data_IF_749638604921
#
_entry.id   IF_749638604921
#
_cell.length_a   1.000
_cell.length_b   1.000
_cell.length_c   1.000
_cell.angle_alpha   90.00
_cell.angle_beta   90.00
_cell.angle_gamma   90.00
#
_symmetry.space_group_name_H-M   'P 1'
#
loop_
_entity.id
_entity.type
_entity.pdbx_description
1 polymer ?
#
# COMPACT_ATOMS: atom_id res chain seq x y z
N UNK A 1 -2.34 -51.30 55.25
CA UNK A 1 -3.15 -51.69 55.76
C UNK A 1 -4.61 -50.21 55.44
N UNK A 2 -5.05 -50.40 54.59
CA UNK A 2 -7.10 -50.67 54.93
C UNK A 2 -7.30 -49.37 55.43
N UNK A 3 -7.94 -48.64 54.41
CA UNK A 3 -9.69 -48.47 54.79
C UNK A 3 -10.30 -47.25 53.91
N UNK A 4 -11.12 -47.63 53.31
CA UNK A 4 -12.08 -47.15 52.02
C UNK A 4 -13.51 -47.01 52.77
N UNK A 5 -13.80 -46.24 52.65
CA UNK A 5 -15.29 -45.36 52.20
C UNK A 5 -15.92 -44.37 52.17
N UNK A 6 -16.08 -43.82 50.62
CA UNK A 6 -17.42 -43.91 50.57
C UNK A 6 -18.13 -43.04 51.05
N UNK A 7 -18.78 -42.10 50.88
CA UNK A 7 -20.42 -41.24 50.34
C UNK A 7 -20.84 -40.04 49.78
N UNK A 8 -21.03 -39.39 48.84
CA UNK A 8 -22.01 -38.99 48.05
C UNK A 8 -21.95 -37.75 47.72
N UNK A 9 -21.77 -37.95 46.30
CA UNK A 9 -21.84 -37.06 45.34
C UNK A 9 -23.31 -36.40 45.79
N UNK A 10 -23.38 -34.63 45.34
CA UNK A 10 -24.60 -34.02 45.25
C UNK A 10 -23.56 -33.19 43.62
N UNK A 11 -24.69 -33.93 42.58
CA UNK A 11 -24.98 -32.53 42.10
C UNK A 11 -25.25 -31.62 41.98
N UNK A 12 -24.76 -30.05 42.04
CA UNK A 12 -25.07 -28.72 41.88
C UNK A 12 -24.96 -28.64 40.52
N UNK A 13 -25.91 -28.81 39.54
CA UNK A 13 -26.49 -28.09 38.28
C UNK A 13 -26.16 -26.35 38.65
N UNK A 14 -24.85 -26.23 38.15
CA UNK A 14 -24.50 -24.90 38.04
C UNK A 14 -24.45 -24.70 36.38
N UNK A 15 -25.47 -24.02 35.81
CA UNK A 15 -25.63 -23.26 34.90
C UNK A 15 -24.89 -21.85 34.65
N UNK A 16 -23.67 -22.43 33.69
CA UNK A 16 -22.43 -21.34 33.71
C UNK A 16 -23.16 -20.59 32.02
N UNK A 17 -23.69 -19.91 32.25
CA UNK A 17 -24.34 -18.99 31.06
C UNK A 17 -23.39 -18.06 30.48
N UNK A 18 -22.83 -18.99 29.30
CA UNK A 18 -21.61 -17.63 28.53
C UNK A 18 -22.07 -16.44 28.52
N UNK A 19 -21.73 -15.67 29.28
CA UNK A 19 -21.71 -14.08 28.90
C UNK A 19 -20.91 -13.66 28.32
N UNK A 20 -20.84 -14.25 26.65
CA UNK A 20 -19.67 -13.26 25.50
C UNK A 20 -20.67 -11.81 25.61
N UNK A 21 -19.40 -10.93 26.70
CA UNK A 21 -19.02 -9.37 26.32
C UNK A 21 -17.68 -9.29 24.99
N UNK A 22 -19.17 -9.45 23.95
CA UNK A 22 -18.23 -9.09 22.76
C UNK A 22 -18.52 -7.13 23.33
N UNK A 23 -17.53 -6.51 23.49
CA UNK A 23 -17.40 -5.25 23.26
C UNK A 23 -17.29 -4.99 21.69
N UNK A 24 -17.80 -4.90 21.03
CA UNK A 24 -18.67 -4.28 20.30
C UNK A 24 -18.33 -3.06 20.16
N UNK A 25 -17.08 -2.51 19.71
CA UNK A 25 -16.56 -1.25 19.13
C UNK A 25 -17.83 -0.33 18.28
N UNK A 26 -18.83 0.20 19.06
CA UNK A 26 -19.88 0.62 18.39
C UNK A 26 -19.48 1.53 17.00
N UNK A 27 -18.43 1.68 16.30
CA UNK A 27 -18.77 2.79 14.90
C UNK A 27 -20.35 2.25 14.61
N UNK A 28 -21.04 3.42 14.97
CA UNK A 28 -22.21 3.51 14.78
C UNK A 28 -22.46 4.12 13.85
N UNK A 29 -22.84 2.74 12.96
CA UNK A 29 -23.84 2.67 11.22
C UNK A 29 -24.88 3.13 11.63
N UNK A 30 -25.19 4.71 11.58
CA UNK A 30 -26.25 5.14 11.51
C UNK A 30 -27.67 4.71 10.43
N UNK A 31 -28.42 3.29 11.38
CA UNK A 31 -29.28 2.33 10.80
C UNK A 31 -30.28 3.59 9.78
N UNK A 32 -30.18 3.66 8.30
CA UNK A 32 -30.90 4.72 7.99
C UNK A 32 -32.25 4.76 8.47
N UNK A 33 -32.52 5.92 8.66
CA UNK A 33 -34.35 6.55 9.20
C UNK A 33 -35.11 5.86 7.80
N UNK A 34 -36.46 5.59 8.36
CA UNK A 34 -37.70 5.79 7.57
C UNK A 34 -37.86 6.85 6.50
N UNK A 35 -37.59 7.95 7.29
CA UNK A 35 -37.68 9.37 6.37
C UNK A 35 -36.53 9.15 5.21
N UNK A 36 -35.17 9.10 5.83
CA UNK A 36 -34.15 9.25 4.64
C UNK A 36 -34.78 8.59 3.52
N UNK A 37 -34.89 7.08 3.96
CA UNK A 37 -35.37 6.08 2.85
C UNK A 37 -36.38 6.26 1.78
N UNK A 38 -37.13 6.89 2.66
CA UNK A 38 -38.10 7.33 1.81
C UNK A 38 -38.46 8.76 0.83
N UNK A 39 -37.98 9.82 1.81
CA UNK A 39 -36.90 11.18 0.98
C UNK A 39 -35.87 10.65 -0.42
N UNK A 40 -34.64 9.48 0.23
CA UNK A 40 -34.28 9.01 -1.15
C UNK A 40 -34.63 8.68 -2.32
N UNK A 41 -35.98 7.84 -2.16
CA UNK A 41 -36.86 7.13 -2.96
C UNK A 41 -37.52 8.03 -4.00
N UNK A 42 -37.76 8.41 -3.61
CA UNK A 42 -38.74 9.98 -3.81
C UNK A 42 -37.62 11.07 -4.50
N UNK A 43 -36.59 10.82 -3.94
CA UNK A 43 -35.34 12.18 -5.28
C UNK A 43 -35.01 11.56 -6.21
N UNK A 44 -34.67 9.83 -6.12
CA UNK A 44 -34.66 9.08 -7.36
C UNK A 44 -35.25 9.02 -8.39
N UNK A 45 -36.57 9.14 -8.06
CA UNK A 45 -37.74 8.32 -8.62
C UNK A 45 -38.07 9.76 -9.46
N UNK A 46 -38.05 11.23 -8.99
CA UNK A 46 -37.86 12.47 -9.25
C UNK A 46 -39.76 12.96 -8.63
N UNK A 47 -40.13 12.21 -7.72
CA UNK A 47 -41.40 12.35 -6.91
C UNK A 47 -41.28 13.49 -5.89
N UNK A 48 -41.52 14.81 -6.59
CA UNK A 48 -41.26 16.01 -5.85
C UNK A 48 -42.27 16.52 -4.73
N UNK A 49 -43.62 15.72 -5.19
CA UNK A 49 -45.02 15.82 -4.32
C UNK A 49 -44.68 15.22 -3.17
N UNK A 50 -44.38 14.24 -3.51
CA UNK A 50 -44.26 13.52 -2.08
C UNK A 50 -43.18 13.78 -1.43
N UNK A 51 -41.99 14.58 -1.46
CA UNK A 51 -40.93 14.82 -1.19
C UNK A 51 -41.59 16.13 -0.09
N UNK A 52 -42.31 16.95 -0.70
CA UNK A 52 -42.83 18.19 -0.52
C UNK A 52 -43.04 17.77 0.83
N UNK A 53 -44.56 16.91 0.98
CA UNK A 53 -45.05 16.72 2.27
C UNK A 53 -44.33 15.91 2.83
N UNK A 54 -43.25 15.07 2.66
CA UNK A 54 -42.41 14.33 3.76
C UNK A 54 -41.43 15.35 4.45
N UNK A 55 -41.25 16.30 3.56
CA UNK A 55 -40.20 17.34 4.33
C UNK A 55 -41.12 18.22 5.51
N UNK A 56 -42.75 18.84 5.04
CA UNK A 56 -43.46 19.25 5.89
C UNK A 56 -43.68 19.03 7.31
N UNK A 57 -44.04 17.57 7.12
CA UNK A 57 -44.49 16.76 8.20
C UNK A 57 -43.44 16.47 9.25
N UNK A 58 -42.12 16.25 8.89
CA UNK A 58 -41.07 16.00 9.11
C UNK A 58 -39.59 16.97 9.96
N UNK A 59 -39.83 18.17 9.61
CA UNK A 59 -39.18 19.65 10.50
C UNK A 59 -37.96 19.22 11.85
N UNK A 60 -38.64 18.34 12.48
CA UNK A 60 -37.76 18.65 13.98
C UNK A 60 -36.64 17.48 13.43
N UNK A 61 -36.75 16.46 12.58
CA UNK A 61 -35.83 15.91 12.20
C UNK A 61 -34.86 15.35 11.38
N UNK A 62 -35.11 16.63 10.26
CA UNK A 62 -34.13 17.10 9.14
C UNK A 62 -33.12 17.65 9.20
N UNK A 63 -32.56 18.54 10.60
CA UNK A 63 -31.60 18.90 10.74
C UNK A 63 -30.43 17.93 10.92
N UNK A 64 -31.18 16.64 11.41
CA UNK A 64 -29.83 15.90 12.26
C UNK A 64 -29.83 14.88 10.86
N UNK A 65 -30.66 14.60 10.09
CA UNK A 65 -31.22 13.86 8.70
C UNK A 65 -30.20 14.42 7.76
N UNK A 66 -29.75 15.88 7.67
CA UNK A 66 -29.22 16.11 6.85
C UNK A 66 -27.57 16.20 7.33
N UNK A 67 -27.48 16.44 8.58
CA UNK A 67 -25.73 16.48 9.13
C UNK A 67 -25.87 14.49 8.93
N UNK A 68 -26.48 13.72 8.98
CA UNK A 68 -25.93 12.39 8.91
C UNK A 68 -25.93 12.01 7.69
N UNK A 69 -26.24 13.16 6.90
CA UNK A 69 -25.52 12.80 5.14
C UNK A 69 -24.37 13.30 4.51
N UNK A 70 -24.20 14.41 5.50
CA UNK A 70 -22.95 15.58 5.32
C UNK A 70 -21.77 14.49 5.98
N UNK A 71 -22.16 14.02 7.37
CA UNK A 71 -21.47 12.69 7.82
C UNK A 71 -20.74 11.71 7.34
N UNK A 72 -21.60 11.22 6.51
CA UNK A 72 -21.95 9.47 5.76
C UNK A 72 -20.80 10.28 4.33
N UNK A 73 -21.09 11.19 3.72
CA UNK A 73 -20.33 11.49 2.73
C UNK A 73 -19.13 12.05 3.09
N UNK A 74 -18.57 12.37 4.43
CA UNK A 74 -17.57 12.94 4.63
C UNK A 74 -16.35 11.60 5.37
N UNK A 75 -17.13 10.35 5.29
CA UNK A 75 -16.51 8.91 5.72
C UNK A 75 -15.29 8.34 4.77
N UNK A 76 -14.53 8.28 5.49
CA UNK A 76 -12.70 8.01 4.47
C UNK A 76 -13.14 6.75 3.32
N UNK A 77 -14.16 5.74 3.60
CA UNK A 77 -14.22 5.01 2.84
C UNK A 77 -14.57 5.12 1.35
N UNK A 78 -15.75 6.64 1.36
CA UNK A 78 -16.32 6.65 -0.07
C UNK A 78 -15.58 7.43 -1.19
N UNK A 79 -15.72 6.90 -1.73
CA UNK A 79 -15.49 7.06 -3.61
C UNK A 79 -15.89 8.77 -3.59
N UNK A 80 -14.72 9.84 -4.77
CA UNK A 80 -15.80 11.08 -4.84
C UNK A 80 -16.98 11.03 -5.85
N UNK A 81 -17.49 10.05 -6.58
CA UNK A 81 -19.06 10.02 -6.90
C UNK A 81 -19.61 9.66 -5.87
N UNK A 82 -19.69 9.07 -4.89
CA UNK A 82 -20.23 8.37 -3.58
C UNK A 82 -20.55 10.05 -2.59
N UNK A 83 -19.32 10.49 -2.26
CA UNK A 83 -19.52 11.83 -1.67
C UNK A 83 -20.71 12.51 -2.13
N UNK A 84 -19.93 12.91 -3.62
CA UNK A 84 -21.01 14.14 -4.89
C UNK A 84 -22.60 13.48 -4.46
N UNK A 85 -22.82 12.18 -4.42
CA UNK A 85 -24.01 11.68 -4.63
C UNK A 85 -24.93 11.60 -2.95
N UNK A 86 -24.09 11.39 -1.84
CA UNK A 86 -24.61 12.29 -0.86
C UNK A 86 -24.54 13.72 -0.17
N UNK A 87 -23.89 14.10 -0.73
CA UNK A 87 -23.91 15.61 -0.13
C UNK A 87 -24.83 16.08 -1.40
N UNK A 88 -25.37 15.63 -2.56
CA UNK A 88 -26.24 16.21 -3.49
C UNK A 88 -27.59 15.82 -2.77
N UNK A 89 -27.91 14.92 -2.01
CA UNK A 89 -28.99 14.62 -1.57
C UNK A 89 -29.35 15.43 0.00
N UNK A 90 -27.87 15.55 0.34
CA UNK A 90 -28.40 16.94 1.47
C UNK A 90 -28.80 18.43 1.25
N UNK A 91 -27.80 18.86 -0.23
CA UNK A 91 -28.13 19.52 -0.46
C UNK A 91 -29.73 20.14 -0.95
N UNK A 92 -29.96 19.19 -1.49
CA UNK A 92 -31.75 19.10 -1.61
C UNK A 92 -32.80 19.01 -0.95
N UNK A 93 -32.29 18.54 0.51
CA UNK A 93 -32.68 18.05 1.51
C UNK A 93 -32.43 20.04 2.55
N UNK A 94 -31.68 20.08 2.32
CA UNK A 94 -31.45 21.38 2.92
C UNK A 94 -31.67 22.64 2.60
N UNK A 95 -31.85 22.44 1.02
CA UNK A 95 -32.57 23.21 0.07
C UNK A 95 -34.13 23.50 0.56
N UNK A 96 -34.62 22.20 0.67
CA UNK A 96 -36.41 22.44 0.62
C UNK A 96 -36.38 22.54 2.48
N UNK A 97 -35.70 22.61 3.24
CA UNK A 97 -35.81 22.69 4.70
C UNK A 97 -35.65 24.16 4.30
N UNK A 98 -34.90 24.87 3.59
CA UNK A 98 -34.96 26.91 3.88
C UNK A 98 -36.19 26.77 3.27
N UNK A 99 -36.97 26.56 1.81
CA UNK A 99 -37.51 27.17 1.56
C UNK A 99 -39.52 26.97 2.27
N UNK A 100 -39.37 25.70 3.16
CA UNK A 100 -40.17 25.51 3.82
C UNK A 100 -40.39 26.03 5.24
N UNK A 101 -39.17 26.08 5.93
CA UNK A 101 -39.18 26.33 7.09
C UNK A 101 -37.83 27.74 7.33
N UNK A 102 -37.76 28.68 6.78
CA UNK A 102 -37.36 29.53 6.62
C UNK A 102 -35.69 30.25 7.29
N UNK A 103 -34.87 28.48 6.87
CA UNK A 103 -33.79 28.74 8.10
C UNK A 103 -32.53 27.93 6.55
N UNK A 104 -31.71 28.99 6.74
CA UNK A 104 -30.80 28.54 5.89
C UNK A 104 -29.84 28.11 6.38
N UNK A 105 -29.36 27.62 7.32
CA UNK A 105 -28.14 27.67 8.03
C UNK A 105 -27.21 25.84 7.58
N UNK A 106 -28.54 25.19 7.22
CA UNK A 106 -28.17 23.84 6.69
C UNK A 106 -27.91 23.74 5.36
N UNK A 107 -28.04 24.57 4.36
CA UNK A 107 -28.11 24.83 2.86
C UNK A 107 -26.87 25.37 2.87
N UNK A 108 -26.33 26.41 3.64
CA UNK A 108 -25.04 27.22 3.61
C UNK A 108 -23.72 26.18 4.17
N UNK A 109 -24.36 25.51 5.44
CA UNK A 109 -23.26 24.57 5.47
C UNK A 109 -23.06 23.22 4.82
N UNK A 110 -24.39 22.66 4.20
CA UNK A 110 -23.58 21.53 2.95
C UNK A 110 -22.83 22.20 2.18
N UNK A 111 -23.12 23.50 0.98
CA UNK A 111 -22.86 24.07 0.26
C UNK A 111 -20.90 24.45 0.46
N UNK A 112 -21.01 24.55 1.55
CA UNK A 112 -19.48 25.17 1.67
C UNK A 112 -18.78 23.60 1.86
N UNK A 113 -19.11 22.56 2.50
CA UNK A 113 -18.81 21.17 2.22
C UNK A 113 -18.73 20.74 0.37
N UNK A 114 -19.48 20.90 0.22
CA UNK A 114 -19.60 21.01 -1.33
C UNK A 114 -18.60 21.04 -2.20
N UNK A 115 -18.54 22.69 -1.69
CA UNK A 115 -17.62 23.78 -2.63
C UNK A 115 -15.94 22.92 -2.15
N UNK A 116 -15.41 22.58 -1.03
CA UNK A 116 -14.65 22.11 -0.41
C UNK A 116 -14.00 20.99 -1.08
N UNK A 117 -15.27 20.13 -1.37
CA UNK A 117 -14.95 18.43 -1.82
C UNK A 117 -14.82 18.60 -3.56
N UNK A 118 -15.53 19.43 -3.83
CA UNK A 118 -14.92 19.83 -5.62
C UNK A 118 -14.01 20.30 -5.43
N UNK A 119 -13.61 20.99 -5.00
CA UNK A 119 -11.98 22.21 -5.32
C UNK A 119 -11.14 21.33 -4.84
N UNK A 120 -10.93 19.99 -3.75
CA UNK A 120 -10.17 19.11 -3.37
C UNK A 120 -9.95 18.18 -4.95
N UNK A 121 -11.06 17.66 -5.29
CA UNK A 121 -11.32 17.04 -6.67
C UNK A 121 -10.34 17.90 -7.81
N UNK A 122 -10.81 19.27 -8.10
CA UNK A 122 -10.09 19.73 -8.95
C UNK A 122 -8.63 19.69 -9.44
N UNK A 123 -8.09 20.37 -7.71
CA UNK A 123 -6.30 19.87 -7.47
C UNK A 123 -5.98 18.50 -7.73
N UNK A 124 -6.56 17.52 -7.43
CA UNK A 124 -6.04 16.28 -7.09
C UNK A 124 -5.45 16.01 -8.13
N UNK A 125 -5.71 15.93 -9.41
CA UNK A 125 -4.89 16.01 -10.70
C UNK A 125 -3.55 16.91 -10.95
N UNK A 126 -3.73 17.53 -10.51
CA UNK A 126 -2.58 18.60 -10.26
C UNK A 126 -1.07 17.74 -8.86
N UNK A 127 -2.13 17.84 -8.38
CA UNK A 127 -0.92 17.09 -6.79
C UNK A 127 -0.41 15.82 -7.49
N UNK A 128 -1.29 14.81 -7.80
CA UNK A 128 -0.83 13.74 -8.17
C UNK A 128 0.33 14.18 -9.38
N UNK A 129 -0.10 14.72 -10.64
CA UNK A 129 1.35 14.93 -11.23
C UNK A 129 2.62 15.36 -11.04
N UNK A 130 2.03 16.69 -9.93
CA UNK A 130 3.37 17.20 -8.71
C UNK A 130 4.20 15.83 -8.52
N UNK A 131 3.57 15.02 -8.07
CA UNK A 131 4.31 13.73 -7.00
C UNK A 131 4.90 12.93 -8.55
N UNK A 132 4.13 12.51 -9.25
CA UNK A 132 4.23 11.45 -10.21
C UNK A 132 5.89 11.70 -10.69
N UNK A 133 6.40 12.40 -11.11
CA UNK A 133 8.08 13.10 -11.48
C UNK A 133 9.16 12.29 -10.96
N UNK A 134 8.75 11.88 -9.28
CA UNK A 134 9.70 11.66 -8.51
C UNK A 134 9.17 10.46 -8.04
N UNK A 135 8.15 9.80 -8.37
CA UNK A 135 8.19 8.33 -8.46
C UNK A 135 7.97 7.63 -10.08
N UNK A 136 8.62 8.47 -10.97
CA UNK A 136 8.81 7.95 -11.95
C UNK A 136 9.87 6.61 -12.08
N UNK A 137 11.00 7.09 -10.93
CA UNK A 137 11.74 5.87 -11.14
C UNK A 137 11.09 4.78 -10.22
N UNK A 138 10.90 3.41 -10.77
CA UNK A 138 10.41 2.33 -10.05
C UNK A 138 10.76 2.06 -8.28
N UNK A 139 9.87 2.09 -7.51
CA UNK A 139 9.95 1.61 -6.07
C UNK A 139 10.12 3.37 -5.57
N UNK A 140 10.27 4.38 -6.31
CA UNK A 140 10.29 5.46 -5.79
C UNK A 140 8.85 5.80 -4.88
N UNK A 141 8.84 6.21 -3.58
CA UNK A 141 7.75 6.86 -2.88
C UNK A 141 7.74 8.21 -2.61
N UNK A 142 6.57 8.76 -2.94
CA UNK A 142 6.61 10.55 -2.07
C UNK A 142 5.91 9.94 -0.37
N UNK A 143 6.72 10.28 0.95
CA UNK A 143 5.59 10.16 1.77
C UNK A 143 5.28 11.58 2.06
N UNK A 144 4.19 11.52 1.79
CA UNK A 144 2.90 12.81 1.86
C UNK A 144 1.78 12.64 2.97
N UNK A 145 2.12 11.27 3.90
CA UNK A 145 0.53 11.70 4.87
C UNK A 145 0.74 12.53 5.91
N UNK A 146 1.35 13.35 6.07
CA UNK A 146 1.95 14.16 7.36
C UNK A 146 1.77 15.43 6.88
N UNK A 147 1.35 15.81 5.42
CA UNK A 147 2.09 17.42 4.55
C UNK A 147 1.59 18.45 5.41
N UNK A 148 0.48 18.45 5.95
CA UNK A 148 -0.06 19.26 6.78
C UNK A 148 1.26 19.72 7.74
N UNK A 149 1.55 18.68 8.52
CA UNK A 149 2.31 18.74 9.67
C UNK A 149 3.43 19.52 9.49
N UNK A 150 4.03 18.52 7.91
CA UNK A 150 5.55 19.21 7.96
C UNK A 150 5.24 20.19 7.45
N UNK A 151 4.63 21.15 6.54
CA UNK A 151 4.32 22.42 6.13
C UNK A 151 3.81 23.58 7.35
N UNK A 152 3.08 22.64 8.35
CA UNK A 152 3.69 23.92 9.56
C UNK A 152 5.20 23.99 10.39
N UNK A 153 6.04 23.15 9.84
CA UNK A 153 7.22 23.64 10.73
C UNK A 153 7.92 23.48 9.22
N UNK A 154 7.90 24.37 8.21
CA UNK A 154 8.50 24.18 7.05
C UNK A 154 9.21 23.65 6.47
N UNK A 155 8.72 22.14 6.64
CA UNK A 155 9.31 20.70 5.38
C UNK A 155 8.57 20.67 4.52
N UNK A 156 9.28 19.75 3.58
CA UNK A 156 8.69 19.39 2.47
C UNK A 156 8.23 17.46 2.70
N UNK A 157 7.36 17.00 1.34
CA UNK A 157 7.48 15.93 1.91
C UNK A 157 8.97 14.87 1.70
N UNK A 158 9.03 13.46 1.81
CA UNK A 158 9.55 13.27 2.21
C UNK A 158 9.89 12.51 0.42
N UNK A 159 11.09 12.43 -0.42
CA UNK A 159 11.26 11.57 -1.22
C UNK A 159 12.26 10.15 -0.74
N UNK A 160 11.33 8.92 -0.87
CA UNK A 160 12.40 7.50 -0.61
C UNK A 160 12.53 6.89 -1.72
N UNK A 161 13.89 6.88 -2.01
CA UNK A 161 14.26 6.31 -3.52
C UNK A 161 15.07 4.60 -3.30
N UNK A 162 13.85 3.67 -3.04
CA UNK A 162 14.02 2.30 -2.96
C UNK A 162 14.65 1.94 -3.95
N UNK A 163 15.27 2.47 -4.84
CA UNK A 163 16.34 1.60 -5.55
C UNK A 163 18.03 2.21 -4.76
N UNK A 164 18.25 3.56 -4.29
CA UNK A 164 19.16 3.89 -3.37
C UNK A 164 19.38 2.63 -2.43
N UNK A 165 18.10 2.21 -1.44
CA UNK A 165 18.71 1.21 -0.50
C UNK A 165 18.77 -0.01 -1.39
N UNK A 166 17.84 -0.56 -2.36
CA UNK A 166 18.36 -1.88 -2.45
C UNK A 166 19.49 -1.77 -3.20
N UNK A 167 20.61 -0.60 -4.06
CA UNK A 167 21.86 -1.33 -3.84
C UNK A 167 22.53 -1.53 -2.64
N UNK A 168 22.14 -1.37 -1.47
CA UNK A 168 22.84 -1.87 -0.38
C UNK A 168 22.13 -2.61 0.88
N UNK A 169 21.12 -2.71 0.30
CA UNK A 169 20.08 -3.57 1.59
C UNK A 169 18.87 -4.52 0.12
N UNK A 170 18.81 -5.70 0.56
CA UNK A 170 17.98 -6.49 0.19
C UNK A 170 17.14 -6.41 0.68
N UNK A 171 15.86 -6.31 0.56
CA UNK A 171 14.47 -6.13 0.62
C UNK A 171 13.80 -6.77 1.68
N UNK A 172 14.56 -7.80 1.73
CA UNK A 172 14.17 -9.11 3.53
C UNK A 172 14.32 -8.04 4.69
N UNK A 173 15.63 -7.11 4.30
CA UNK A 173 16.26 -6.48 5.58
C UNK A 173 15.21 -5.25 6.27
N UNK A 174 14.36 -4.47 5.09
CA UNK A 174 13.39 -3.42 6.02
C UNK A 174 12.31 -3.97 6.03
N UNK A 175 11.87 -5.36 4.80
CA UNK A 175 10.49 -6.14 4.76
C UNK A 175 10.44 -7.63 5.36
N UNK A 176 9.26 -7.87 6.00
CA UNK A 176 8.20 -7.12 6.73
C UNK A 176 8.67 -6.77 8.13
N UNK A 177 9.66 -6.86 8.65
CA UNK A 177 9.82 -6.78 10.17
C UNK A 177 9.90 -4.76 10.38
N UNK A 178 10.39 -4.01 9.97
CA UNK A 178 10.26 -2.63 9.88
C UNK A 178 9.57 -2.11 9.11
N UNK A 179 8.89 -2.54 8.45
CA UNK A 179 8.09 -1.77 7.63
C UNK A 179 7.00 -2.74 6.60
N UNK A 180 5.87 -2.83 6.45
CA UNK A 180 4.84 -3.67 5.62
C UNK A 180 4.98 -3.26 4.11
N UNK A 181 4.97 -4.27 3.44
CA UNK A 181 4.82 -4.27 1.89
C UNK A 181 3.52 -3.70 1.39
N UNK A 182 2.97 -2.42 1.94
CA UNK A 182 1.94 -1.70 1.63
C UNK A 182 1.72 -0.29 1.33
N UNK A 183 1.64 0.43 0.00
CA UNK A 183 1.42 2.10 0.57
C UNK A 183 0.41 2.45 1.26
N UNK A 184 0.57 3.66 1.55
CA UNK A 184 0.04 3.95 3.16
C UNK A 184 0.17 2.77 4.02
N UNK A 185 0.40 1.92 4.33
CA UNK A 185 0.10 0.92 5.49
C UNK A 185 0.70 1.36 6.60
N UNK A 186 2.12 1.90 5.90
CA UNK A 186 2.91 2.22 7.66
C UNK A 186 2.99 3.83 8.00
N UNK A 187 2.33 4.24 8.85
CA UNK A 187 1.97 5.72 9.23
C UNK A 187 3.78 5.74 10.44
N UNK A 188 4.02 6.53 9.63
CA UNK A 188 5.55 7.02 9.69
C UNK A 188 5.40 8.58 10.29
N UNK A 189 6.38 8.73 11.67
CA UNK A 189 6.50 9.85 12.23
C UNK A 189 7.96 10.35 12.82
N UNK A 190 7.97 11.64 13.09
CA UNK A 190 9.38 12.18 13.54
C UNK A 190 9.12 11.34 15.01
N UNK A 191 8.24 10.92 15.76
CA UNK A 191 8.41 10.34 16.90
C UNK A 191 9.12 8.96 16.57
N UNK A 192 8.47 8.71 16.32
CA UNK A 192 8.81 7.23 15.74
C UNK A 192 10.08 6.96 15.48
N UNK A 193 10.61 7.52 14.55
CA UNK A 193 11.95 7.88 13.57
C UNK A 193 12.77 7.97 15.30
N UNK A 194 12.99 9.17 15.81
CA UNK A 194 13.57 9.48 16.64
C UNK A 194 13.52 8.52 17.75
N UNK A 195 12.87 7.60 18.12
CA UNK A 195 12.66 6.31 18.53
C UNK A 195 13.58 5.13 18.48
N UNK A 196 13.87 5.51 17.12
CA UNK A 196 15.19 4.06 16.24
C UNK A 196 14.01 3.20 16.00
N UNK A 197 12.92 3.76 15.36
CA UNK A 197 11.99 2.52 15.06
C UNK A 197 12.01 3.24 13.32
N UNK A 198 11.98 2.45 12.40
CA UNK A 198 11.21 3.11 10.96
C UNK A 198 12.54 3.20 9.90
N UNK A 199 12.92 4.50 9.56
CA UNK A 199 13.68 4.91 9.15
C UNK A 199 14.65 5.24 10.50
N UNK A 200 14.45 5.07 11.53
CA UNK A 200 15.40 5.69 12.57
C UNK A 200 16.11 4.29 12.89
N UNK A 201 16.13 2.86 12.20
CA UNK A 201 16.68 1.55 12.65
C UNK A 201 17.94 2.13 12.14
N UNK A 202 18.15 2.50 10.79
CA UNK A 202 19.22 2.81 10.16
C UNK A 202 19.64 4.01 10.37
N UNK A 203 19.06 5.38 9.89
CA UNK A 203 19.48 6.55 10.60
C UNK A 203 19.82 7.35 11.86
N UNK A 204 20.26 6.13 12.25
CA UNK A 204 21.12 6.56 13.60
C UNK A 204 22.22 7.22 14.19
N UNK A 205 22.79 7.48 13.22
CA UNK A 205 24.39 7.68 12.98
C UNK A 205 25.38 7.22 13.16
N UNK A 206 24.70 5.49 12.95
CA UNK A 206 26.24 4.84 13.11
C UNK A 206 25.83 3.86 11.67
N UNK A 207 25.08 3.51 11.00
CA UNK A 207 24.56 2.87 9.71
C UNK A 207 24.27 3.76 8.65
N UNK A 208 23.65 4.64 8.74
CA UNK A 208 23.11 6.07 8.28
C UNK A 208 23.46 6.99 9.32
N UNK A 209 23.48 8.30 8.23
CA UNK A 209 23.18 9.48 9.42
C UNK A 209 22.33 9.52 10.05
N UNK A 210 22.38 10.40 11.11
CA UNK A 210 21.16 10.72 12.34
C UNK A 210 20.29 11.07 11.51
N UNK A 211 18.88 10.80 11.82
CA UNK A 211 17.68 11.44 11.75
C UNK A 211 17.51 13.09 12.46
N UNK A 212 17.83 13.00 13.77
CA UNK A 212 17.86 14.20 14.57
C UNK A 212 18.87 15.02 14.01
N UNK A 213 18.39 16.53 13.42
CA UNK A 213 18.89 16.90 12.77
C UNK A 213 18.61 17.04 10.90
N UNK A 214 19.67 17.47 10.29
CA UNK A 214 19.82 18.12 8.69
C UNK A 214 18.46 17.54 8.24
N UNK A 215 17.37 18.20 8.51
CA UNK A 215 15.83 17.38 7.89
C UNK A 215 15.70 17.48 6.65
N UNK A 216 16.40 18.50 5.87
CA UNK A 216 16.47 19.12 4.33
C UNK A 216 17.07 17.11 3.51
N UNK A 217 17.99 16.39 4.18
CA UNK A 217 18.54 15.47 3.70
C UNK A 217 16.97 13.88 3.54
N UNK A 218 15.84 14.33 4.22
CA UNK A 218 14.87 13.60 3.98
C UNK A 218 13.73 14.22 3.58
N UNK A 219 13.43 15.69 4.25
CA UNK A 219 12.47 16.09 3.44
C UNK A 219 12.88 17.29 2.52
N UNK A 220 12.83 16.85 1.16
CA UNK A 220 13.83 17.54 -0.41
C UNK A 220 13.05 17.40 -1.34
N UNK A 221 11.33 17.10 -1.48
CA UNK A 221 10.63 16.84 -2.18
C UNK A 221 10.70 18.50 -3.17
N UNK A 222 10.93 19.10 -3.98
CA UNK A 222 10.49 20.31 -4.69
C UNK A 222 11.91 20.48 -4.61
N UNK A 223 13.25 20.18 -3.71
CA UNK A 223 14.45 20.53 -4.32
C UNK A 223 15.30 20.16 -5.64
N UNK A 224 16.24 21.19 -5.75
CA UNK A 224 17.45 21.10 -6.70
C UNK A 224 18.13 19.78 -6.19
N UNK A 225 18.21 19.14 -5.06
CA UNK A 225 19.70 18.62 -4.49
C UNK A 225 19.44 16.88 -4.43
N UNK A 226 17.84 17.00 -4.65
CA UNK A 226 16.50 16.00 -4.76
C UNK A 226 17.16 14.93 -6.06
N UNK A 227 17.38 15.87 -7.26
CA UNK A 227 17.17 15.74 -8.35
C UNK A 227 18.46 14.36 -8.32
N UNK A 228 19.11 14.05 -7.88
CA UNK A 228 19.69 12.79 -8.10
C UNK A 228 19.33 11.23 -7.05
N UNK A 229 18.03 11.77 -6.82
CA UNK A 229 17.29 10.80 -6.05
C UNK A 229 16.50 9.81 -6.65
N UNK A 230 15.91 10.52 -8.15
CA UNK A 230 15.30 10.22 -9.21
C UNK A 230 15.81 10.32 -10.89
N UNK A 231 17.31 10.28 -10.86
CA UNK A 231 17.72 10.88 -12.17
C UNK A 231 19.16 9.85 -12.19
N UNK A 232 19.70 8.63 -12.40
CA UNK A 232 20.55 8.11 -11.89
C UNK A 232 21.23 8.35 -12.93
N UNK A 233 21.19 9.42 -14.09
CA UNK A 233 22.64 9.75 -14.44
C UNK A 233 23.12 10.95 -13.73
N UNK A 234 23.02 11.06 -12.35
CA UNK A 234 23.39 11.79 -11.95
C UNK A 234 24.05 11.05 -10.84
N UNK A 235 24.23 9.74 -10.45
CA UNK A 235 24.57 9.34 -9.30
C UNK A 235 26.25 9.57 -8.79
N UNK A 236 26.39 9.49 -7.53
CA UNK A 236 28.20 10.03 -7.04
C UNK A 236 28.28 8.27 -6.86
N UNK A 237 28.95 8.06 -7.91
CA UNK A 237 29.93 6.08 -7.63
C UNK A 237 30.54 6.08 -6.74
N UNK A 238 31.08 7.20 -6.38
CA UNK A 238 32.06 7.49 -5.02
C UNK A 238 31.39 7.38 -3.92
N UNK A 239 30.39 8.29 -3.61
CA UNK A 239 29.36 8.02 -2.40
C UNK A 239 28.74 6.78 -2.14
N UNK A 240 27.89 6.09 -2.94
CA UNK A 240 27.64 4.98 -3.22
C UNK A 240 28.93 3.76 -2.92
N UNK A 241 30.03 3.61 -3.25
CA UNK A 241 31.21 2.98 -2.60
C UNK A 241 31.14 3.02 -1.16
N UNK A 242 31.47 4.58 -1.12
CA UNK A 242 32.07 4.46 0.75
C UNK A 242 30.79 4.15 1.47
N UNK A 243 29.38 4.70 1.48
CA UNK A 243 28.15 3.77 2.29
C UNK A 243 28.27 2.60 2.09
N UNK A 244 28.57 1.76 0.75
CA UNK A 244 28.31 0.29 0.75
C UNK A 244 29.52 -0.42 1.71
N UNK A 245 30.77 0.25 1.60
CA UNK A 245 31.77 -0.13 2.26
C UNK A 245 31.61 -0.12 3.75
N UNK A 246 31.24 0.84 4.39
CA UNK A 246 30.92 1.21 5.35
C UNK A 246 30.05 0.33 6.26
N UNK A 247 28.61 0.00 5.55
CA UNK A 247 27.79 -1.38 6.38
C UNK A 247 27.74 -2.36 5.81
N UNK A 248 29.43 -2.76 4.85
CA UNK A 248 29.53 -4.51 4.54
C UNK A 248 28.46 -5.00 3.48
N UNK A 249 27.95 -3.84 2.56
CA UNK A 249 27.80 -4.41 0.92
C UNK A 249 29.08 -3.56 -0.21
N UNK A 250 28.85 -4.05 -1.20
CA UNK A 250 29.56 -3.86 -2.31
C UNK A 250 29.14 -3.26 -3.18
N UNK A 251 29.42 -1.93 -3.98
CA UNK A 251 29.72 -1.86 -5.06
C UNK A 251 30.69 -1.28 -5.71
N UNK A 252 30.86 -2.06 -7.10
CA UNK A 252 32.37 -2.05 -7.70
C UNK A 252 31.89 -1.41 -8.68
N UNK A 253 31.37 -0.02 -9.21
CA UNK A 253 31.12 0.66 -10.10
C UNK A 253 32.31 0.51 -11.53
N UNK A 254 33.68 0.21 -11.25
CA UNK A 254 34.72 -0.69 -12.17
C UNK A 254 33.50 -1.75 -13.20
N UNK A 255 33.00 -1.96 -12.85
CA UNK A 255 32.27 -3.58 -13.29
C UNK A 255 31.45 -3.21 -14.60
N UNK A 256 30.74 -1.83 -14.27
CA UNK A 256 29.65 -1.08 -14.99
C UNK A 256 29.91 -1.02 -16.48
N UNK A 257 29.61 -1.19 -17.49
CA UNK A 257 29.64 -0.48 -18.85
C UNK A 257 29.57 0.84 -18.95
N UNK A 258 30.62 1.49 -19.55
CA UNK A 258 30.94 2.98 -19.46
C UNK A 258 30.63 3.71 -18.20
N UNK A 259 30.37 2.90 -16.87
CA UNK A 259 30.35 3.55 -15.73
C UNK A 259 28.50 4.01 -15.43
N UNK A 260 28.22 2.95 -16.34
CA UNK A 260 26.55 3.73 -16.61
C UNK A 260 25.62 2.37 -15.56
N UNK A 261 24.85 2.75 -15.09
CA UNK A 261 23.82 1.40 -14.44
C UNK A 261 23.08 0.85 -15.26
N UNK A 262 22.67 -0.19 -15.94
CA UNK A 262 21.80 -0.93 -17.24
C UNK A 262 20.54 -0.34 -16.90
N UNK A 263 20.13 0.33 -17.66
CA UNK A 263 18.07 -0.01 -17.80
C UNK A 263 17.43 -0.72 -18.84
N UNK A 264 16.38 -0.73 -18.69
CA UNK A 264 15.98 -1.43 -19.57
C UNK A 264 14.63 -0.64 -20.75
N UNK A 265 14.38 -1.48 -21.50
CA UNK A 265 13.72 -0.16 -22.52
C UNK A 265 12.51 0.63 -21.43
N UNK A 266 11.93 0.29 -20.38
CA UNK A 266 11.35 1.32 -19.95
C UNK A 266 11.35 1.70 -18.53
N UNK A 267 13.07 1.91 -18.67
CA UNK A 267 13.65 2.84 -17.42
C UNK A 267 13.82 1.90 -16.09
N UNK A 268 13.78 0.55 -16.19
CA UNK A 268 13.96 -0.04 -14.83
C UNK A 268 15.49 -0.50 -14.92
N UNK A 269 16.13 -0.75 -13.47
CA UNK A 269 17.56 -1.15 -13.55
C UNK A 269 17.42 -2.55 -13.93
N UNK A 270 18.61 -2.97 -14.67
CA UNK A 270 18.73 -4.61 -14.97
C UNK A 270 19.56 -5.22 -13.18
N UNK A 271 18.50 -5.66 -12.25
CA UNK A 271 19.58 -5.84 -11.25
C UNK A 271 19.98 -7.17 -11.58
N UNK A 272 19.79 -8.31 -12.07
CA UNK A 272 20.01 -9.35 -12.58
C UNK A 272 21.53 -9.07 -13.30
N UNK A 273 21.71 -8.01 -14.38
CA UNK A 273 22.80 -7.75 -14.92
C UNK A 273 24.32 -7.58 -14.32
N UNK A 274 23.63 -6.41 -13.01
CA UNK A 274 24.30 -6.20 -12.11
C UNK A 274 24.74 -6.58 -10.97
N UNK A 275 23.91 -8.12 -10.88
CA UNK A 275 24.44 -8.97 -10.24
C UNK A 275 25.70 -9.77 -10.79
N UNK A 276 25.34 -9.97 -12.27
CA UNK A 276 25.97 -11.32 -13.16
C UNK A 276 27.34 -10.76 -13.14
N UNK A 277 27.35 -8.88 -13.18
CA UNK A 277 28.92 -8.30 -13.50
C UNK A 277 29.27 -7.87 -12.37
N UNK A 278 28.95 -8.46 -10.97
CA UNK A 278 29.44 -8.49 -9.78
C UNK A 278 29.67 -7.02 -9.24
N UNK A 279 28.68 -5.68 -10.06
CA UNK A 279 28.84 -4.58 -10.01
C UNK A 279 28.37 -4.12 -8.29
N UNK A 280 27.42 -4.87 -7.66
CA UNK A 280 26.95 -5.35 -6.52
C UNK A 280 26.41 -6.26 -5.80
N UNK A 281 26.65 -6.17 -4.15
CA UNK A 281 26.25 -6.96 -3.29
C UNK A 281 26.01 -6.69 -2.11
N UNK A 282 24.14 -6.49 -1.98
CA UNK A 282 23.72 -5.88 -0.78
C UNK A 282 23.85 -6.68 0.13
N UNK A 283 23.83 -6.39 1.65
CA UNK A 283 23.51 -6.90 3.18
C UNK A 283 22.15 -7.42 3.24
N UNK A 284 22.08 -8.66 3.75
CA UNK A 284 20.76 -9.58 3.89
C UNK A 284 20.04 -9.58 5.26
N UNK A 285 20.98 -8.60 6.18
CA UNK A 285 20.66 -8.40 7.50
C UNK A 285 21.18 -7.30 8.25
N UNK A 286 20.37 -6.52 9.08
CA UNK A 286 21.21 -5.65 10.39
C UNK A 286 22.05 -6.66 11.06
N UNK A 287 21.54 -7.96 11.69
CA UNK A 287 22.26 -8.25 12.35
C UNK A 287 23.41 -9.74 11.88
N UNK A 288 24.19 -9.95 12.10
CA UNK A 288 25.40 -10.69 12.08
C UNK A 288 24.44 -12.06 11.99
N UNK A 289 23.85 -12.41 12.72
CA UNK A 289 23.27 -14.07 13.36
C UNK A 289 22.23 -14.48 12.59
N UNK A 290 21.75 -13.34 11.76
CA UNK A 290 20.33 -13.98 10.99
C UNK A 290 20.72 -15.24 9.75
N UNK A 291 20.16 -16.26 9.87
CA UNK A 291 20.77 -17.22 8.85
C UNK A 291 19.82 -16.83 7.29
N UNK A 292 20.24 -16.74 6.44
CA UNK A 292 19.75 -17.03 5.20
C UNK A 292 18.98 -18.17 4.32
N UNK A 293 17.51 -18.00 4.02
CA UNK A 293 16.78 -19.38 3.55
C UNK A 293 16.86 -18.81 2.30
N UNK A 294 17.52 -19.44 1.46
CA UNK A 294 17.83 -19.35 0.48
C UNK A 294 17.23 -20.18 -0.08
N UNK A 295 15.85 -20.70 -0.95
CA UNK A 295 14.94 -21.69 -1.98
C UNK A 295 15.66 -22.14 -3.13
N UNK A 296 16.65 -22.60 -3.33
CA UNK A 296 16.96 -23.04 -5.24
C UNK A 296 16.13 -24.18 -5.68
N UNK A 297 14.83 -23.75 -6.40
CA UNK A 297 14.31 -24.63 -6.85
C UNK A 297 13.41 -23.84 -8.03
N UNK A 298 12.97 -24.11 -9.26
CA UNK A 298 12.46 -23.60 -10.03
C UNK A 298 10.89 -24.05 -10.30
N UNK A 299 9.80 -23.46 -10.73
CA UNK A 299 8.43 -24.09 -11.19
C UNK A 299 8.46 -23.45 -12.52
N UNK A 300 8.17 -24.34 -13.25
CA UNK A 300 7.79 -24.27 -14.44
C UNK A 300 5.96 -24.30 -14.70
N UNK A 301 5.47 -23.17 -14.86
CA UNK A 301 4.67 -22.93 -15.98
C UNK A 301 3.88 -23.04 -17.17
N UNK A 302 3.08 -23.84 -17.59
CA UNK A 302 2.66 -24.08 -19.05
C UNK A 302 1.72 -22.85 -19.47
N UNK A 303 1.92 -22.18 -20.60
CA UNK A 303 1.13 -21.54 -20.69
C UNK A 303 -0.27 -21.75 -21.82
N UNK A 304 -1.34 -21.24 -21.43
CA UNK A 304 -2.56 -21.74 -22.19
C UNK A 304 -2.53 -21.39 -23.71
N UNK A 305 -1.84 -20.42 -23.69
CA UNK A 305 -1.76 -20.08 -25.08
C UNK A 305 -0.89 -20.85 -25.80
N UNK A 306 -1.48 -21.11 -27.27
CA UNK A 306 -0.30 -21.91 -27.99
C UNK A 306 0.72 -21.43 -28.44
N UNK A 307 1.03 -20.16 -28.88
CA UNK A 307 1.60 -19.21 -29.39
C UNK A 307 2.39 -18.53 -28.39
N UNK A 308 2.37 -18.48 -26.91
CA UNK A 308 3.08 -18.27 -26.33
C UNK A 308 3.22 -18.97 -25.26
N UNK A 309 5.08 -18.55 -25.44
CA UNK A 309 6.48 -19.49 -24.65
C UNK A 309 5.61 -19.68 -23.12
N UNK A 310 6.23 -20.84 -22.34
CA UNK A 310 5.85 -21.15 -20.82
C UNK A 310 6.89 -20.35 -20.18
N UNK A 311 6.72 -19.92 -19.02
CA UNK A 311 7.13 -19.63 -17.80
C UNK A 311 7.92 -20.56 -16.86
N UNK A 312 9.42 -20.53 -16.77
CA UNK A 312 9.86 -20.82 -15.74
C UNK A 312 10.07 -19.38 -14.45
N UNK A 313 9.60 -19.67 -13.61
CA UNK A 313 9.83 -18.96 -12.40
C UNK A 313 10.97 -19.71 -11.58
N UNK A 314 11.90 -19.13 -10.56
CA UNK A 314 12.75 -19.47 -10.03
C UNK A 314 13.14 -18.32 -8.52
N UNK A 315 12.89 -19.71 -7.63
CA UNK A 315 13.14 -19.38 -6.10
C UNK A 315 14.42 -18.78 -5.73
N UNK A 316 15.48 -19.18 -6.29
CA UNK A 316 16.47 -18.71 -6.09
C UNK A 316 16.62 -16.96 -6.08
N UNK A 317 16.29 -17.10 -7.75
CA UNK A 317 16.49 -15.47 -7.54
C UNK A 317 15.71 -14.45 -6.68
N UNK A 318 14.44 -14.68 -6.53
CA UNK A 318 12.99 -14.57 -5.35
C UNK A 318 13.84 -14.68 -4.23
N UNK A 319 13.86 -15.45 -3.35
CA UNK A 319 14.21 -15.97 -2.17
C UNK A 319 15.76 -15.32 -1.55
N UNK A 320 16.36 -14.83 -2.34
CA UNK A 320 18.01 -14.12 -2.32
C UNK A 320 17.37 -13.01 -1.65
N UNK A 321 16.34 -12.25 -2.36
CA UNK A 321 15.95 -11.01 -1.89
C UNK A 321 14.78 -10.48 -0.90
N UNK A 322 13.96 -11.74 -0.90
CA UNK A 322 12.52 -11.54 -0.12
C UNK A 322 12.67 -12.93 0.95
N UNK A 323 11.70 -12.35 2.01
CA UNK A 323 11.43 -13.47 2.90
C UNK A 323 10.00 -14.32 2.31
N UNK A 324 10.14 -15.77 2.91
CA UNK A 324 9.08 -16.36 2.56
C UNK A 324 7.39 -15.83 2.52
N UNK A 325 7.70 -15.51 4.07
CA UNK A 325 5.95 -14.75 4.19
C UNK A 325 5.78 -13.08 3.34
N UNK A 326 6.81 -12.88 2.61
CA UNK A 326 6.58 -11.83 1.97
C UNK A 326 5.61 -12.49 0.47
N UNK A 327 5.79 -13.60 0.22
CA UNK A 327 5.07 -14.51 -0.78
C UNK A 327 3.60 -15.29 -0.20
N UNK A 328 4.57 -16.21 0.59
CA UNK A 328 3.16 -17.35 1.23
C UNK A 328 2.85 -16.76 2.56
N UNK A 329 1.44 -17.40 3.43
CA UNK A 329 0.75 -17.56 1.88
C UNK A 329 -0.29 -16.55 1.44
N UNK A 330 0.07 -15.33 1.57
CA UNK A 330 -0.75 -14.59 1.16
C UNK A 330 -0.82 -13.87 -0.08
N UNK A 331 0.09 -14.09 -0.45
CA UNK A 331 0.52 -14.02 -2.35
C UNK A 331 0.01 -15.35 -2.95
N UNK A 332 0.68 -16.24 -2.57
CA UNK A 332 0.50 -17.37 -3.21
C UNK A 332 0.56 -18.67 -1.94
N UNK A 333 -0.50 -19.69 -2.52
CA UNK A 333 -0.56 -21.08 -1.87
C UNK A 333 0.85 -21.45 -1.82
N UNK A 334 1.22 -22.38 -0.57
CA UNK A 334 2.72 -22.93 -0.25
C UNK A 334 1.94 -24.30 -0.97
N UNK A 335 1.32 -24.23 -2.23
CA UNK A 335 0.96 -25.89 -2.56
C UNK A 335 1.09 -25.93 -4.30
N UNK A 336 1.75 -26.58 -4.88
CA UNK A 336 2.66 -26.63 -5.90
C UNK A 336 0.61 -27.24 -7.01
N UNK A 337 0.24 -26.54 -7.78
CA UNK A 337 -0.96 -26.95 -8.73
C UNK A 337 -1.99 -25.50 -7.69
N UNK A 338 -2.07 -25.36 -6.59
CA UNK A 338 -3.30 -24.46 -6.26
C UNK A 338 -3.25 -22.83 -6.78
N UNK A 339 -2.14 -22.42 -7.21
CA UNK A 339 -2.13 -20.98 -7.59
C UNK A 339 -2.39 -20.53 -9.37
N UNK A 340 -4.06 -20.56 -9.47
CA UNK A 340 -4.80 -20.60 -10.84
C UNK A 340 -4.11 -19.26 -11.15
N UNK A 341 -3.26 -19.15 -11.80
CA UNK A 341 -2.49 -17.31 -11.76
C UNK A 341 -3.18 -17.22 -13.42
N UNK A 342 -3.79 -15.50 -13.43
CA UNK A 342 -3.77 -14.75 -14.77
C UNK A 342 -3.40 -13.82 -14.89
N UNK A 343 -2.98 -13.30 -16.48
CA UNK A 343 -2.28 -12.20 -16.64
C UNK A 343 -3.83 -11.27 -16.25
N UNK A 344 -4.59 -10.68 -16.40
CA UNK A 344 -6.01 -10.50 -16.11
C UNK A 344 -5.32 -10.01 -14.45
N UNK A 345 -5.78 -11.15 -13.57
CA UNK A 345 -4.84 -11.20 -12.14
C UNK A 345 -3.94 -10.43 -11.73
N UNK A 346 -2.30 -10.88 -12.20
CA UNK A 346 -1.62 -9.93 -12.52
C UNK A 346 -1.51 -8.29 -12.89
N UNK A 347 -2.34 -7.86 -13.87
CA UNK A 347 -2.92 -6.40 -14.22
C UNK A 347 -3.24 -6.10 -12.66
N UNK A 348 -4.43 -6.85 -12.13
CA UNK A 348 -5.06 -6.09 -10.84
C UNK A 348 -4.33 -6.13 -9.98
N UNK A 349 -3.09 -6.63 -9.67
CA UNK A 349 -2.19 -6.83 -8.44
C UNK A 349 -1.86 -7.83 -8.11
N UNK A 350 -2.29 -9.02 -8.33
CA UNK A 350 -2.25 -10.11 -7.71
C UNK A 350 -0.89 -11.40 -8.08
N UNK A 351 -0.86 -11.71 -7.44
CA UNK A 351 0.41 -12.90 -7.84
C UNK A 351 1.79 -11.97 -8.50
N UNK A 352 2.09 -12.12 -9.47
CA UNK A 352 3.70 -12.06 -9.68
C UNK A 352 3.29 -10.30 -9.66
N UNK A 353 1.77 -9.99 -10.51
CA UNK A 353 1.13 -8.20 -9.87
C UNK A 353 1.89 -7.90 -8.88
N UNK A 354 2.16 -8.36 -7.98
CA UNK A 354 1.82 -7.61 -6.61
C UNK A 354 3.30 -7.01 -6.43
N UNK A 355 4.41 -7.45 -7.09
CA UNK A 355 5.82 -6.56 -7.44
C UNK A 355 5.91 -6.54 -8.70
N UNK A 356 5.67 -7.17 -9.59
CA UNK A 356 6.30 -6.70 -10.95
C UNK A 356 5.29 -5.49 -11.06
N UNK A 357 5.92 -4.71 -12.27
CA UNK A 357 5.02 -3.36 -12.54
C UNK A 357 4.83 -2.04 -11.09
N UNK A 358 5.40 -2.49 -9.90
CA UNK A 358 5.20 -1.51 -8.53
C UNK A 358 6.61 -1.61 -8.01
N UNK A 359 7.30 -2.61 -8.17
CA UNK A 359 8.76 -2.42 -7.29
C UNK A 359 9.70 -3.61 -7.83
N UNK A 360 9.40 -3.80 -9.19
CA UNK A 360 10.58 -5.21 -10.50
C UNK A 360 9.66 -4.57 -11.24
N UNK A 361 10.38 -5.11 -12.66
CA UNK A 361 9.95 -4.63 -14.16
C UNK A 361 8.70 -4.97 -14.63
N UNK A 362 8.22 -4.16 -15.63
CA UNK A 362 6.69 -4.48 -15.73
C UNK A 362 6.08 -5.60 -16.30
N UNK A 363 5.28 -6.20 -15.86
CA UNK A 363 4.91 -6.99 -16.86
C UNK A 363 4.11 -7.16 -18.36
N UNK A 364 4.54 -5.62 -18.52
CA UNK A 364 4.70 -5.72 -20.12
C UNK A 364 5.98 -6.14 -20.76
N UNK A 365 6.61 -6.50 -20.16
CA UNK A 365 7.65 -7.12 -20.52
C UNK A 365 7.70 -8.67 -21.25
N UNK A 366 6.88 -9.09 -21.66
CA UNK A 366 6.25 -11.03 -21.74
C UNK A 366 7.72 -11.20 -22.01
N UNK A 367 8.61 -11.02 -22.29
CA UNK A 367 9.94 -12.10 -22.80
C UNK A 367 10.49 -11.94 -21.60
N UNK A 368 10.58 -11.16 -20.78
CA UNK A 368 11.21 -11.73 -19.45
C UNK A 368 10.60 -13.04 -18.52
N UNK A 369 9.25 -13.45 -18.81
CA UNK A 369 8.63 -14.40 -18.41
C UNK A 369 8.46 -15.53 -18.85
N UNK A 370 8.10 -15.48 -20.51
CA UNK A 370 7.86 -16.13 -21.02
C UNK A 370 8.99 -16.74 -22.31
N UNK A 371 10.05 -17.33 -21.27
CA UNK A 371 11.22 -16.97 -21.88
C UNK A 371 11.36 -18.77 -22.30
N UNK A 372 10.64 -19.93 -21.87
CA UNK A 372 10.54 -21.14 -21.98
C UNK A 372 9.73 -21.59 -23.10
N UNK A 373 10.93 -22.54 -24.28
CA UNK A 373 10.00 -22.65 -25.74
C UNK A 373 8.85 -23.74 -25.24
N UNK A 374 7.53 -23.89 -26.37
CA UNK A 374 6.44 -24.89 -26.25
C UNK A 374 7.59 -26.44 -26.08
N UNK A 375 6.79 -27.16 -25.74
CA UNK A 375 6.87 -28.77 -25.93
C UNK A 375 8.20 -28.78 -24.88
N UNK A 376 9.01 -28.38 -24.29
CA UNK A 376 10.67 -28.20 -23.56
C UNK A 376 10.07 -27.96 -22.03
N UNK A 377 10.05 -28.95 -21.08
CA UNK A 377 10.26 -28.85 -20.19
C UNK A 377 11.41 -29.14 -19.31
N UNK A 378 11.64 -27.95 -18.71
CA UNK A 378 12.92 -27.82 -18.21
C UNK A 378 13.51 -28.81 -16.65
N UNK A 379 14.93 -29.88 -16.68
CA UNK A 379 14.94 -30.64 -16.02
C UNK A 379 15.05 -30.52 -14.80
N UNK A 380 14.16 -31.16 -13.69
CA UNK A 380 14.53 -30.85 -12.23
C UNK A 380 13.10 -29.45 -11.88
N UNK A 381 12.54 -29.00 -12.54
CA UNK A 381 11.84 -28.26 -12.60
C UNK A 381 10.57 -28.56 -11.87
N UNK A 382 10.09 -28.16 -10.87
CA UNK A 382 8.97 -28.31 -10.65
C UNK A 382 7.54 -27.75 -11.42
N UNK A 383 6.56 -28.98 -12.03
CA UNK A 383 5.43 -28.50 -13.19
C UNK A 383 4.04 -28.45 -12.37
N UNK A 384 3.88 -27.17 -12.50
CA UNK A 384 2.73 -26.30 -11.90
C UNK A 384 1.87 -27.00 -12.99
N UNK A 385 0.19 -28.22 -12.78
CA UNK A 385 -0.59 -28.28 -13.35
C UNK A 385 -1.53 -27.90 -12.30
N UNK A 386 -1.92 -26.97 -13.39
CA UNK A 386 -3.67 -26.72 -12.66
C UNK A 386 -4.58 -27.36 -12.40
N UNK A 387 -5.07 -27.57 -10.96
CA UNK A 387 -5.88 -28.19 -10.51
C UNK A 387 -7.37 -28.12 -11.28
#
# INVERSE_FOLDING_TARGET
MKSKRTMRLRFVLLSVATLLLFISSSVIHAQMSTFRKEFINNYITNNFTQQAELVKKNKDIMPDEIKFLVADALAKEKTYEQKMSLLGIASSMAAMYRFWHNDEKYIIEVETVLRMEVQKEKERPAEVEKWKKYEKFLGNIVLKEHDVQMAAEGLTPVIYPHWLHRIWFECKVCHDDIFVMKQRGNDITKARVFEGKQCGVCHNGKIAFGAQGDCTKCHNAGKLEAESLYDMTKISHKMVKEVATRIGAEWNPENLSNGVVPLDRFGYIKWLELKEKKVFNPINSLSKDVKDEIRDNQIFFESTSPVVNNVLFDHKIHSTWIQCSSCHPSIFIDKLGQNNMKMTDMSAGKFCGHCHGKVAFTFADCLRCHTQPKGEIPKGALIHKPQ
#
